data_IF_897636833000
#
_entry.id   IF_897636833000
#
_cell.length_a   1.000
_cell.length_b   1.000
_cell.length_c   1.000
_cell.angle_alpha   90.00
_cell.angle_beta   90.00
_cell.angle_gamma   90.00
#
_symmetry.space_group_name_H-M   'P 1'
#
loop_
_entity.id
_entity.type
_entity.pdbx_description
1 polymer ?
#
# COMPACT_ATOMS: atom_id res chain seq x y z
N UNK A 1 -12.36 19.34 14.13
CA UNK A 1 -13.04 18.19 13.78
C UNK A 1 -12.13 17.08 13.71
N UNK A 2 -11.33 17.09 12.83
CA UNK A 2 -10.34 16.03 12.98
C UNK A 2 -9.86 15.33 13.96
N UNK A 3 -9.53 15.75 15.29
CA UNK A 3 -9.31 15.18 16.45
C UNK A 3 -10.69 14.11 16.54
N UNK A 4 -11.54 14.75 16.97
CA UNK A 4 -12.99 14.15 17.35
C UNK A 4 -13.16 12.97 16.41
N UNK A 5 -13.03 12.78 15.20
CA UNK A 5 -12.94 11.90 14.39
C UNK A 5 -12.06 11.03 14.61
N UNK A 6 -11.14 11.49 14.71
CA UNK A 6 -9.80 10.57 14.80
C UNK A 6 -9.77 9.56 16.33
N UNK A 7 -10.52 10.37 17.20
CA UNK A 7 -10.48 9.64 18.38
C UNK A 7 -11.45 8.55 19.04
N UNK A 8 -12.73 8.44 17.81
CA UNK A 8 -13.51 7.77 17.61
C UNK A 8 -13.38 5.86 18.02
N UNK A 9 -14.24 5.41 18.97
CA UNK A 9 -13.33 3.69 18.38
C UNK A 9 -14.23 3.45 17.51
N UNK A 10 -13.33 2.78 16.36
CA UNK A 10 -13.90 2.13 15.04
C UNK A 10 -13.80 0.67 15.33
N UNK A 11 -14.37 0.08 14.70
CA UNK A 11 -14.58 -1.29 13.68
C UNK A 11 -14.30 -1.07 12.26
N UNK A 12 -13.56 -2.08 11.77
CA UNK A 12 -13.25 -1.70 10.34
C UNK A 12 -13.56 -3.33 9.77
N UNK A 13 -15.00 -3.34 8.66
CA UNK A 13 -15.36 -4.25 8.43
C UNK A 13 -14.76 -4.91 7.22
N UNK A 14 -14.10 -4.43 7.02
CA UNK A 14 -14.01 -4.66 4.88
C UNK A 14 -12.41 -4.08 4.70
N UNK A 15 -11.57 -4.73 4.80
CA UNK A 15 -10.17 -4.51 4.63
C UNK A 15 -9.71 -5.91 3.94
N UNK A 16 -8.17 -5.27 2.91
CA UNK A 16 -7.50 -6.92 2.18
C UNK A 16 -6.31 -6.07 2.84
N UNK A 17 -5.85 -7.00 3.70
CA UNK A 17 -4.72 -7.41 4.39
C UNK A 17 -3.16 -6.93 3.19
N UNK A 18 -3.24 -7.49 2.02
CA UNK A 18 -2.50 -7.14 0.90
C UNK A 18 -2.32 -6.25 0.77
N UNK A 19 -3.80 -4.97 0.59
CA UNK A 19 -4.01 -3.94 0.42
C UNK A 19 -3.47 -2.97 1.61
N UNK A 20 -2.67 -2.95 2.64
CA UNK A 20 -2.32 -2.27 3.55
C UNK A 20 -0.53 -2.15 3.63
N UNK A 21 -0.31 -2.90 2.16
CA UNK A 21 1.55 -3.31 2.00
C UNK A 21 1.96 -1.80 1.46
N UNK A 22 2.36 -0.96 2.50
CA UNK A 22 2.91 -0.15 2.54
C UNK A 22 4.13 -0.07 1.20
N UNK A 23 4.67 0.80 0.40
CA UNK A 23 6.00 0.75 -0.31
C UNK A 23 7.03 1.02 0.62
N UNK A 24 7.80 1.32 1.26
CA UNK A 24 8.67 1.23 2.37
C UNK A 24 8.71 -0.29 2.98
N UNK A 25 7.34 -0.68 3.35
CA UNK A 25 6.94 -2.04 3.68
C UNK A 25 7.36 -3.29 2.33
N UNK A 26 6.99 -2.85 1.61
CA UNK A 26 7.52 -4.00 0.64
C UNK A 26 8.91 -3.89 -0.25
N UNK A 27 9.59 -2.68 0.13
CA UNK A 27 11.11 -3.02 0.05
C UNK A 27 11.77 -3.64 1.00
N UNK A 28 11.61 -3.49 2.50
CA UNK A 28 12.17 -3.81 3.24
C UNK A 28 12.01 -5.47 3.35
N UNK A 29 10.76 -6.34 2.67
CA UNK A 29 10.71 -7.51 2.59
C UNK A 29 11.20 -8.65 1.81
N UNK A 30 10.94 -7.45 0.25
CA UNK A 30 12.20 -7.59 -0.77
C UNK A 30 13.67 -8.10 -0.30
N UNK A 31 14.21 -7.18 0.28
CA UNK A 31 15.27 -6.94 0.63
C UNK A 31 15.29 -8.52 1.66
N UNK A 32 14.36 -8.43 2.76
CA UNK A 32 15.22 -9.30 3.57
C UNK A 32 14.83 -10.96 2.72
N UNK A 33 14.38 -11.33 1.84
CA UNK A 33 13.89 -12.13 1.03
C UNK A 33 14.83 -12.23 0.12
N UNK A 34 15.77 -11.32 -0.33
CA UNK A 34 16.67 -11.41 -1.78
C UNK A 34 15.22 -11.77 -2.98
N UNK A 35 14.04 -10.80 -3.02
CA UNK A 35 13.19 -10.11 -4.07
C UNK A 35 13.90 -9.49 -4.67
N UNK A 36 14.01 -9.46 -6.52
CA UNK A 36 14.15 -8.70 -7.20
C UNK A 36 12.78 -7.41 -7.43
N UNK A 37 12.76 -6.52 -6.85
CA UNK A 37 11.44 -5.86 -7.17
C UNK A 37 11.45 -4.94 -8.55
N UNK A 38 9.82 -4.97 -9.34
CA UNK A 38 10.46 -4.43 -10.87
C UNK A 38 10.14 -2.92 -10.56
N UNK A 39 10.69 -2.09 -9.73
CA UNK A 39 10.90 -0.43 -9.32
C UNK A 39 11.94 -0.69 -8.59
N UNK A 40 12.45 0.51 -9.27
CA UNK A 40 13.84 1.17 -8.69
C UNK A 40 13.87 1.36 -7.01
N UNK A 41 13.02 1.80 -6.89
CA UNK A 41 12.93 3.18 -5.35
C UNK A 41 11.21 3.17 -4.92
N UNK A 42 11.25 3.24 -3.64
CA UNK A 42 9.83 3.90 -2.92
C UNK A 42 9.08 4.69 -4.04
N UNK A 43 9.50 5.88 -4.60
CA UNK A 43 9.07 7.19 -5.13
C UNK A 43 8.45 6.47 -6.22
N UNK A 44 8.76 5.33 -6.93
CA UNK A 44 8.40 4.62 -8.31
C UNK A 44 7.16 3.93 -8.22
N UNK A 45 7.18 3.39 -7.04
CA UNK A 45 5.91 2.47 -6.60
C UNK A 45 4.92 3.76 -6.19
N UNK A 46 5.02 4.69 -5.64
CA UNK A 46 4.07 5.78 -5.14
C UNK A 46 3.48 6.39 -6.19
N UNK A 47 4.42 6.81 -7.54
CA UNK A 47 3.73 7.13 -8.73
C UNK A 47 3.10 5.86 -9.51
N UNK A 48 3.25 4.53 -9.40
CA UNK A 48 2.60 3.54 -10.27
C UNK A 48 1.27 3.47 -9.53
N UNK A 49 0.93 4.21 -8.21
CA UNK A 49 -0.73 4.37 -7.83
C UNK A 49 -1.49 5.53 -7.90
N UNK A 50 -1.94 5.20 -9.35
CA UNK A 50 -2.64 5.76 -10.17
C UNK A 50 -3.49 4.97 -10.18
N UNK A 51 -4.74 4.81 -10.43
CA UNK A 51 -5.65 4.06 -11.19
C UNK A 51 -6.67 4.40 -11.65
N UNK A 52 -6.98 3.94 -13.47
CA UNK A 52 -8.08 4.04 -14.29
C UNK A 52 -9.33 3.37 -13.68
N UNK A 53 -9.12 2.01 -13.23
CA UNK A 53 -9.78 1.10 -13.49
C UNK A 53 -9.83 0.41 -11.81
N UNK A 54 -10.57 -0.83 -11.73
CA UNK A 54 -10.15 -2.14 -10.83
C UNK A 54 -9.06 -3.01 -11.46
N UNK A 55 -9.25 -3.55 -12.47
CA UNK A 55 -7.99 -3.99 -13.13
C UNK A 55 -6.70 -3.27 -12.89
N UNK A 56 -6.64 -2.14 -13.49
CA UNK A 56 -5.48 -1.40 -13.28
C UNK A 56 -4.64 -1.06 -12.08
N UNK A 57 -5.72 -1.29 -10.84
CA UNK A 57 -5.26 -1.56 -9.25
C UNK A 57 -4.86 -2.82 -9.02
N UNK A 58 -5.53 -4.14 -9.87
CA UNK A 58 -5.18 -5.19 -9.24
C UNK A 58 -3.76 -6.15 -9.66
N UNK A 59 -3.17 -5.01 -11.19
CA UNK A 59 -2.18 -5.63 -11.75
C UNK A 59 -0.98 -4.82 -11.23
N UNK A 60 -1.00 -3.93 -10.30
CA UNK A 60 0.18 -3.56 -9.66
C UNK A 60 0.84 -4.97 -8.62
#
# INVERSE_FOLDING_TARGET
MDTFVRDLPKAELHLHIEGTLEPELMFSLAERNGVRLPYPDVEAVRQAYVFDDLQSFLDI
#
